data_IF_409369824228
#
_entry.id   IF_409369824228
#
_cell.length_a   1.000
_cell.length_b   1.000
_cell.length_c   1.000
_cell.angle_alpha   90.00
_cell.angle_beta   90.00
_cell.angle_gamma   90.00
#
_symmetry.space_group_name_H-M   'P 1'
#
loop_
_entity.id
_entity.type
_entity.pdbx_description
1 polymer ?
#
# COMPACT_ATOMS: atom_id res chain seq x y z
N UNK A 1 -9.94 14.03 -21.92
CA UNK A 1 -9.47 14.53 -20.59
C UNK A 1 -8.87 13.89 -19.64
N UNK A 2 -7.91 13.66 -19.22
CA UNK A 2 -6.85 13.02 -18.60
C UNK A 2 -7.88 12.51 -17.45
N UNK A 3 -7.73 11.00 -16.96
CA UNK A 3 -8.46 10.19 -15.90
C UNK A 3 -7.96 10.61 -14.20
N UNK A 4 -8.94 11.52 -14.05
CA UNK A 4 -8.61 11.57 -12.49
C UNK A 4 -7.82 10.43 -11.57
N UNK A 5 -7.01 10.35 -10.99
CA UNK A 5 -5.65 9.33 -10.21
C UNK A 5 -6.50 9.84 -8.56
N UNK A 6 -6.41 8.48 -8.32
CA UNK A 6 -7.01 8.84 -6.47
C UNK A 6 -5.82 8.33 -5.92
N UNK A 7 -5.49 8.74 -5.11
CA UNK A 7 -4.35 8.29 -4.40
C UNK A 7 -4.53 8.22 -3.10
N UNK A 8 -4.74 7.07 -2.08
CA UNK A 8 -4.82 6.63 -0.75
C UNK A 8 -3.84 6.96 0.05
N UNK A 9 -3.74 7.64 1.15
CA UNK A 9 -2.45 7.76 2.33
C UNK A 9 -2.91 6.87 3.55
N UNK A 10 -1.88 6.52 4.18
CA UNK A 10 -2.13 6.20 5.61
C UNK A 10 -2.22 4.75 5.21
N UNK A 11 -1.13 3.76 4.12
CA UNK A 11 -1.61 2.22 4.04
C UNK A 11 -0.78 1.63 5.35
N UNK A 12 -0.72 1.14 5.55
CA UNK A 12 -0.23 -0.10 6.69
C UNK A 12 0.19 -1.55 6.56
N UNK A 13 0.80 -2.16 6.37
CA UNK A 13 1.12 -3.70 5.85
C UNK A 13 0.85 -4.87 7.29
N UNK A 14 0.89 -3.85 8.31
CA UNK A 14 0.81 -5.30 9.64
C UNK A 14 0.08 -3.48 10.72
N UNK A 15 -0.88 -4.63 11.19
CA UNK A 15 -2.07 -4.11 12.15
C UNK A 15 -1.21 -3.80 13.77
N UNK A 16 -0.84 -2.10 13.70
CA UNK A 16 -0.54 -1.91 14.75
C UNK A 16 -1.60 -1.79 16.07
N UNK A 17 -1.72 -2.21 16.88
CA UNK A 17 -2.30 -2.05 18.34
C UNK A 17 -2.68 -0.45 18.71
N UNK A 18 -2.96 0.31 17.87
CA UNK A 18 -2.30 1.83 18.74
C UNK A 18 -3.90 2.73 17.95
N UNK A 19 -4.43 3.19 18.94
CA UNK A 19 -6.36 3.31 18.66
C UNK A 19 -6.65 3.87 17.74
N UNK A 20 -6.00 4.65 16.08
CA UNK A 20 -5.97 5.66 15.57
C UNK A 20 -6.81 4.71 14.57
N UNK A 21 -7.85 4.57 14.32
CA UNK A 21 -8.43 3.48 13.97
C UNK A 21 -8.88 4.33 12.02
N UNK A 22 -8.02 3.59 11.33
CA UNK A 22 -8.14 4.03 9.75
C UNK A 22 -6.63 3.18 9.01
N UNK A 23 -6.26 1.76 9.35
CA UNK A 23 -5.50 1.45 8.40
C UNK A 23 -5.78 0.17 7.75
N UNK A 24 -5.91 1.00 6.44
CA UNK A 24 -6.07 0.06 4.98
C UNK A 24 -4.97 -0.81 4.79
N UNK A 25 -5.24 -1.75 4.39
CA UNK A 25 -4.18 -2.74 3.80
C UNK A 25 -4.02 -2.31 2.15
N UNK A 26 -2.71 -2.70 1.60
CA UNK A 26 -2.38 -2.52 0.27
C UNK A 26 -3.31 -2.68 -0.31
N UNK A 27 -3.87 -4.28 -0.40
CA UNK A 27 -4.91 -4.62 -1.21
C UNK A 27 -6.19 -3.96 -1.01
N UNK A 28 -6.78 -3.50 -0.07
CA UNK A 28 -7.85 -2.99 0.18
C UNK A 28 -8.09 -1.84 -0.66
N UNK A 29 -6.55 -1.25 -0.33
CA UNK A 29 -6.52 0.18 -0.78
C UNK A 29 -6.60 0.08 -2.20
N UNK A 30 -6.20 -0.78 -3.29
CA UNK A 30 -6.40 -1.22 -4.46
C UNK A 30 -7.37 -1.90 -5.37
N UNK A 31 -8.09 -2.69 -4.67
CA UNK A 31 -9.66 -2.87 -4.88
C UNK A 31 -10.37 -2.00 -4.32
N UNK A 32 -10.08 -0.69 -3.85
CA UNK A 32 -11.24 0.09 -3.65
C UNK A 32 -10.81 1.18 -4.58
N UNK A 33 -10.44 0.42 -5.49
CA UNK A 33 -9.84 1.95 -6.87
C UNK A 33 -9.13 2.70 -6.60
N UNK A 34 -8.08 2.89 -5.53
CA UNK A 34 -6.79 3.67 -5.38
C UNK A 34 -5.44 3.33 -6.58
N UNK A 35 -5.42 4.18 -7.46
CA UNK A 35 -4.38 4.39 -8.73
C UNK A 35 -2.95 4.26 -7.57
N UNK A 36 -2.72 4.85 -6.54
CA UNK A 36 -1.42 5.61 -6.31
C UNK A 36 -1.63 5.26 -4.53
N UNK A 37 -0.48 4.62 -3.68
CA UNK A 37 -0.77 4.16 -2.25
C UNK A 37 0.47 5.47 -1.89
N UNK A 38 0.20 5.66 0.14
CA UNK A 38 1.12 6.31 0.05
C UNK A 38 1.76 6.08 1.95
N UNK A 39 2.30 5.46 1.69
CA UNK A 39 2.99 4.09 3.24
C UNK A 39 4.40 5.14 3.44
N UNK A 40 4.02 5.90 4.73
CA UNK A 40 5.39 6.72 5.22
C UNK A 40 5.79 5.92 6.45
N UNK A 41 5.45 6.34 7.64
CA UNK A 41 5.64 5.01 8.99
C UNK A 41 6.42 4.12 9.16
N UNK A 42 5.77 3.37 8.01
CA UNK A 42 5.62 1.96 7.98
C UNK A 42 7.20 1.08 7.02
N UNK A 43 7.31 2.44 6.60
CA UNK A 43 8.60 2.18 5.31
C UNK A 43 9.83 2.88 6.36
N UNK A 44 9.29 4.04 6.97
CA UNK A 44 9.97 4.86 7.81
C UNK A 44 10.62 4.13 8.54
N UNK A 45 10.13 4.03 9.64
CA UNK A 45 10.57 2.99 10.71
C UNK A 45 11.20 1.74 11.29
N UNK A 46 10.65 1.25 9.66
CA UNK A 46 11.50 -0.24 9.66
C UNK A 46 12.43 -0.50 9.86
N UNK A 47 13.09 -1.50 10.52
CA UNK A 47 14.64 -1.95 10.40
C UNK A 47 15.31 -2.10 9.43
N UNK A 48 14.64 -2.56 7.87
CA UNK A 48 14.92 -2.04 6.91
C UNK A 48 13.85 -1.63 5.96
N UNK A 49 14.17 -0.07 5.83
CA UNK A 49 13.27 0.84 4.85
C UNK A 49 13.07 0.16 3.67
N UNK A 50 14.81 -0.47 2.91
CA UNK A 50 14.49 -0.94 1.58
C UNK A 50 13.78 -2.20 1.40
N UNK A 51 14.02 -3.13 2.64
CA UNK A 51 13.63 -4.50 2.35
C UNK A 51 12.20 -4.50 2.98
N UNK A 52 11.50 -3.25 3.38
CA UNK A 52 10.28 -2.89 3.58
C UNK A 52 9.09 -2.30 2.30
N UNK A 53 10.28 -1.41 1.95
CA UNK A 53 9.55 -0.97 0.80
C UNK A 53 9.15 -2.13 -0.29
N UNK A 54 10.33 -2.87 -0.12
CA UNK A 54 10.07 -4.38 -1.66
C UNK A 54 9.06 -5.10 -1.33
N UNK A 55 8.76 -5.33 -0.17
CA UNK A 55 8.05 -6.16 0.22
C UNK A 55 6.05 -5.64 0.09
N UNK A 56 6.14 -4.51 -0.12
CA UNK A 56 4.82 -3.70 -0.21
C UNK A 56 4.86 -4.01 -1.89
N UNK A 57 6.02 -3.05 -2.88
CA UNK A 57 6.24 -3.47 -4.09
C UNK A 57 5.90 -5.13 -4.77
N UNK A 58 6.52 -6.52 -3.85
CA UNK A 58 5.97 -7.67 -3.93
C UNK A 58 4.60 -7.67 -3.97
N UNK A 59 4.04 -7.34 -2.90
CA UNK A 59 2.77 -7.65 -3.17
C UNK A 59 2.28 -6.70 -4.07
N UNK A 60 2.08 -5.82 -4.54
CA UNK A 60 1.44 -5.11 -5.58
C UNK A 60 1.89 -6.11 -7.13
N UNK A 61 2.83 -6.81 -6.87
CA UNK A 61 2.93 -7.45 -8.17
C UNK A 61 2.56 -8.62 -8.24
N UNK A 62 2.29 -9.06 -7.08
CA UNK A 62 1.37 -10.12 -7.01
C UNK A 62 -0.14 -10.27 -6.95
N UNK A 63 -0.77 -8.56 -6.54
CA UNK A 63 -2.01 -8.24 -7.00
C UNK A 63 -2.30 -8.05 -8.23
N UNK A 64 -1.62 -7.04 -9.10
CA UNK A 64 -1.66 -7.44 -10.28
C UNK A 64 -1.05 -8.26 -11.83
N UNK A 65 0.10 -9.15 -11.19
CA UNK A 65 0.64 -9.74 -11.89
C UNK A 65 0.25 -10.85 -12.69
N UNK A 66 -0.94 -11.47 -11.35
CA UNK A 66 -2.15 -12.65 -12.30
C UNK A 66 -2.75 -12.52 -13.77
N UNK A 67 -2.60 -11.26 -14.43
CA UNK A 67 -2.97 -11.01 -15.50
C UNK A 67 -1.81 -10.07 -16.83
N UNK A 68 -1.14 -11.08 -17.26
CA UNK A 68 -0.44 -11.41 -18.60
C UNK A 68 -1.23 -12.12 -19.45
N UNK A 69 -2.68 -11.93 -19.90
CA UNK A 69 -3.17 -12.22 -21.36
C UNK A 69 -2.49 -11.52 -22.25
#
# INVERSE_FOLDING_TARGET
>A
GDRLLVVTPGIRPVANTDDQKRTVDVEQAFHNGADYIVVGRPIRDAADPRAAAERIQERIQTLFGSSRE
#
